data_IF_521819856180
#
_entry.id   IF_521819856180
#
_cell.length_a   1.000
_cell.length_b   1.000
_cell.length_c   1.000
_cell.angle_alpha   90.00
_cell.angle_beta   90.00
_cell.angle_gamma   90.00
#
_symmetry.space_group_name_H-M   'P 1'
#
loop_
_entity.id
_entity.type
_entity.pdbx_description
1 polymer ?
#
# COMPACT_ATOMS: atom_id res chain seq x y z
N UNK A 1 17.55 12.72 11.31
CA UNK A 1 16.79 11.52 12.62
C UNK A 1 17.12 9.92 12.01
N UNK A 2 17.89 9.95 11.42
CA UNK A 2 18.31 8.14 10.94
C UNK A 2 19.34 7.33 11.89
N UNK A 3 20.21 8.44 12.52
CA UNK A 3 21.43 8.34 12.96
C UNK A 3 20.97 7.18 14.00
N UNK A 4 20.10 8.07 15.01
CA UNK A 4 19.42 7.50 16.25
C UNK A 4 19.10 6.02 15.71
N UNK A 5 18.46 5.48 15.03
CA UNK A 5 18.45 3.80 14.50
C UNK A 5 19.59 3.25 14.62
N UNK A 6 20.73 3.33 14.72
CA UNK A 6 22.21 2.83 13.85
C UNK A 6 22.44 2.82 15.51
N UNK A 7 22.07 3.54 16.43
CA UNK A 7 23.23 3.41 17.89
C UNK A 7 23.32 1.84 18.62
N UNK A 8 24.14 1.49 18.35
CA UNK A 8 24.57 -0.11 18.94
C UNK A 8 24.16 -0.45 20.27
N UNK A 9 23.73 0.47 20.97
CA UNK A 9 23.16 0.33 22.41
C UNK A 9 21.79 0.18 22.70
N UNK A 10 20.92 0.57 21.64
CA UNK A 10 19.41 0.46 21.74
C UNK A 10 18.82 -0.87 20.90
N UNK A 11 18.59 -2.23 21.42
CA UNK A 11 17.72 -3.24 20.98
C UNK A 11 16.81 -2.80 19.74
N UNK A 12 17.36 -2.63 18.61
CA UNK A 12 15.87 -2.54 17.90
C UNK A 12 14.84 -3.81 17.01
N UNK A 13 14.06 -4.16 17.71
CA UNK A 13 13.42 -5.14 17.59
C UNK A 13 12.86 -5.41 16.08
N UNK A 14 12.52 -4.44 15.69
CA UNK A 14 11.93 -4.15 14.30
C UNK A 14 12.29 -2.71 13.67
N UNK A 15 12.51 -2.76 12.50
CA UNK A 15 12.12 -1.36 11.66
C UNK A 15 11.36 -1.66 10.70
N UNK A 16 9.88 -0.39 10.34
CA UNK A 16 9.76 -0.83 9.03
C UNK A 16 9.67 0.15 8.52
N UNK A 17 9.54 0.75 7.08
CA UNK A 17 9.44 1.87 6.30
C UNK A 17 8.21 1.69 5.71
N UNK A 18 7.41 3.14 5.53
CA UNK A 18 6.31 3.46 4.34
C UNK A 18 7.14 4.45 3.05
N UNK A 19 6.21 4.15 2.06
CA UNK A 19 6.20 5.49 0.80
C UNK A 19 7.79 5.14 0.42
N UNK A 20 8.36 4.40 -0.18
CA UNK A 20 9.26 3.75 -0.63
C UNK A 20 8.87 3.94 -1.95
N UNK A 21 9.20 4.97 -2.79
CA UNK A 21 9.51 5.43 -4.08
C UNK A 21 9.76 4.05 -4.83
N UNK A 22 8.90 3.10 -5.49
CA UNK A 22 9.37 2.40 -6.65
C UNK A 22 9.08 2.66 -7.93
N UNK A 23 10.50 3.23 -8.41
CA UNK A 23 10.36 3.17 -9.94
C UNK A 23 10.70 1.76 -10.81
N UNK A 24 11.64 0.85 -10.21
CA UNK A 24 11.62 -0.47 -10.29
C UNK A 24 12.03 -1.28 -9.73
N UNK A 25 11.69 -3.22 -9.74
CA UNK A 25 12.14 -3.87 -8.89
C UNK A 25 13.59 -4.04 -8.34
N UNK A 26 14.75 -3.12 -8.66
CA UNK A 26 15.59 -3.18 -8.22
C UNK A 26 15.81 -2.77 -6.98
N UNK A 27 14.96 -1.56 -6.90
CA UNK A 27 14.86 -1.20 -5.27
C UNK A 27 14.74 -2.50 -4.22
N UNK A 28 13.10 -3.06 -4.65
CA UNK A 28 13.01 -3.92 -3.64
C UNK A 28 14.55 -4.72 -3.36
N UNK A 29 14.86 -5.73 -4.31
CA UNK A 29 16.20 -6.13 -4.61
C UNK A 29 16.91 -6.12 -3.75
N UNK A 30 17.18 -5.14 -3.91
CA UNK A 30 18.11 -4.23 -3.27
C UNK A 30 18.18 -3.91 -1.58
N UNK A 31 16.92 -4.13 -1.34
CA UNK A 31 16.48 -4.07 0.17
C UNK A 31 16.76 -5.54 0.73
N UNK A 32 16.10 -6.61 -0.07
CA UNK A 32 16.44 -7.72 -0.15
C UNK A 32 17.77 -8.60 0.41
N UNK A 33 18.50 -8.34 -0.29
CA UNK A 33 20.36 -8.09 -0.31
C UNK A 33 20.66 -7.84 1.08
N UNK A 34 20.44 -6.38 1.50
CA UNK A 34 20.62 -6.02 2.64
C UNK A 34 19.75 -6.63 4.16
N UNK A 35 18.57 -6.60 4.01
CA UNK A 35 17.56 -7.69 5.22
C UNK A 35 16.96 -8.69 4.20
N UNK A 36 17.63 -9.96 3.87
CA UNK A 36 17.01 -10.82 3.60
C UNK A 36 15.92 -11.65 3.97
N UNK A 37 15.28 -10.79 5.55
CA UNK A 37 13.85 -11.68 6.15
C UNK A 37 13.11 -10.23 6.12
N UNK A 38 12.99 -9.31 4.94
CA UNK A 38 12.50 -8.23 4.95
C UNK A 38 10.98 -8.69 4.30
N UNK A 39 10.03 -8.49 5.41
CA UNK A 39 8.68 -8.36 4.41
C UNK A 39 8.03 -7.19 3.61
N UNK A 40 7.77 -7.43 2.52
CA UNK A 40 6.91 -6.27 1.78
C UNK A 40 5.52 -6.52 1.79
N UNK A 41 5.14 -5.18 2.20
CA UNK A 41 3.55 -4.88 2.08
C UNK A 41 3.07 -4.35 1.25
N UNK A 42 2.37 -4.89 -0.17
CA UNK A 42 2.13 -3.87 -0.91
C UNK A 42 0.42 -3.33 -0.90
N UNK A 43 0.63 -2.21 -0.38
CA UNK A 43 -0.47 -1.81 -0.36
C UNK A 43 -1.41 -1.12 -1.17
N UNK A 44 -2.52 -1.80 -1.61
CA UNK A 44 -3.27 -1.39 -2.63
C UNK A 44 -4.73 -0.63 -2.24
N UNK A 45 -5.23 0.27 -3.41
CA UNK A 45 -6.47 0.94 -2.62
C UNK A 45 -7.64 0.43 -4.20
N UNK A 46 -9.19 0.74 -4.02
CA UNK A 46 -10.16 0.47 -5.09
C UNK A 46 -9.66 1.92 -6.25
N UNK A 47 -9.37 1.64 -7.42
CA UNK A 47 -8.80 3.02 -7.84
C UNK A 47 -10.08 3.99 -8.08
N UNK A 48 -10.90 4.04 -8.20
CA UNK A 48 -12.28 4.93 -7.95
C UNK A 48 -11.61 6.08 -6.54
N UNK A 49 -11.91 5.10 -5.47
CA UNK A 49 -11.78 5.59 -4.15
C UNK A 49 -10.14 6.44 -4.13
N UNK A 50 -9.22 5.98 -5.16
CA UNK A 50 -7.66 6.24 -4.82
C UNK A 50 -7.98 7.43 -5.56
N UNK A 51 -8.17 7.72 -7.00
CA UNK A 51 -8.49 8.22 -7.76
C UNK A 51 -8.75 9.46 -7.19
N UNK A 52 -9.97 9.80 -6.53
CA UNK A 52 -10.96 10.89 -5.81
C UNK A 52 -10.07 11.74 -4.81
N UNK A 53 -9.23 10.31 -3.82
CA UNK A 53 -8.73 10.91 -3.10
C UNK A 53 -7.10 11.87 -2.93
N UNK A 54 -6.31 11.53 -4.49
CA UNK A 54 -5.78 11.83 -4.68
C UNK A 54 -5.78 13.29 -5.26
N UNK A 55 -7.39 13.34 -6.03
CA UNK A 55 -7.33 14.43 -6.98
C UNK A 55 -7.95 15.64 -5.84
N UNK A 56 -8.37 14.92 -5.32
CA UNK A 56 -9.00 16.32 -4.00
C UNK A 56 -7.79 16.91 -3.12
N UNK A 57 -6.47 16.31 -2.76
CA UNK A 57 -5.43 16.81 -2.32
C UNK A 57 -4.60 16.83 -2.56
N UNK A 58 -4.21 16.44 -3.85
CA UNK A 58 -3.55 17.20 -5.06
C UNK A 58 -2.24 16.79 -4.33
N UNK A 59 -1.66 15.17 -3.67
CA UNK A 59 -0.09 15.14 -3.60
C UNK A 59 0.34 14.18 -4.22
N UNK A 60 -0.43 13.49 -5.26
CA UNK A 60 0.02 12.54 -6.17
C UNK A 60 -0.13 13.25 -7.60
N UNK A 61 1.68 13.44 -8.37
CA UNK A 61 1.92 14.05 -9.52
C UNK A 61 0.83 13.67 -10.60
N UNK A 62 0.44 12.85 -10.70
CA UNK A 62 -1.05 11.94 -11.59
C UNK A 62 -2.45 12.32 -11.83
N UNK A 63 -2.52 12.83 -10.51
CA UNK A 63 -3.95 12.86 -10.32
C UNK A 63 -4.66 13.87 -10.59
N UNK A 64 -4.15 15.18 -11.38
CA UNK A 64 -4.70 15.53 -12.18
C UNK A 64 -5.27 15.22 -13.94
N UNK A 65 -4.83 13.88 -14.16
CA UNK A 65 -5.14 13.56 -15.59
C UNK A 65 -5.75 11.92 -15.15
N UNK A 66 -6.56 11.74 -15.95
CA UNK A 66 -7.04 10.56 -15.49
C UNK A 66 -6.46 9.24 -16.34
N UNK A 67 -5.96 9.72 -17.48
CA UNK A 67 -4.99 8.64 -18.30
C UNK A 67 -3.60 8.52 -17.89
N UNK A 68 -3.00 9.57 -16.98
CA UNK A 68 -1.68 9.62 -16.55
C UNK A 68 -1.92 8.49 -14.93
N UNK A 69 -2.88 8.76 -14.42
CA UNK A 69 -3.34 7.97 -13.08
C UNK A 69 -3.70 6.68 -13.43
N UNK A 70 -4.74 5.99 -14.40
CA UNK A 70 -4.82 4.89 -14.94
C UNK A 70 -3.22 3.71 -15.04
N UNK A 71 -2.60 5.02 -16.12
CA UNK A 71 -0.76 4.26 -16.33
C UNK A 71 -0.02 4.06 -15.18
N UNK A 72 -0.41 5.08 -14.17
CA UNK A 72 1.03 4.61 -13.34
C UNK A 72 -0.11 3.85 -12.00
N UNK A 73 -1.05 3.69 -12.27
CA UNK A 73 -1.97 2.89 -10.49
C UNK A 73 -1.02 1.59 -12.06
N UNK A 74 -1.38 1.17 -13.03
CA UNK A 74 -1.13 -0.45 -13.33
C UNK A 74 0.08 -0.69 -13.92
N UNK A 75 0.96 0.59 -13.27
CA UNK A 75 2.52 0.17 -13.74
C UNK A 75 2.82 -0.30 -12.47
N UNK A 76 3.14 0.73 -11.30
CA UNK A 76 3.16 0.28 -9.95
C UNK A 76 2.76 -0.92 -9.48
N UNK A 77 1.13 -1.37 -10.28
CA UNK A 77 0.70 -2.73 -9.55
C UNK A 77 1.31 -3.41 -10.12
N UNK A 78 1.68 -3.54 -11.55
CA UNK A 78 2.59 -4.44 -12.12
C UNK A 78 4.00 -5.30 -11.92
N UNK A 79 4.76 -3.96 -11.33
CA UNK A 79 5.75 -4.14 -10.38
C UNK A 79 5.24 -5.06 -9.01
N UNK A 80 4.15 -4.58 -8.79
CA UNK A 80 4.28 -5.55 -6.87
C UNK A 80 4.17 -6.93 -7.67
N UNK A 81 2.77 -7.11 -8.09
CA UNK A 81 2.81 -8.67 -8.71
C UNK A 81 4.03 -9.14 -9.39
N UNK A 82 4.65 -8.63 -9.98
CA UNK A 82 6.13 -9.15 -10.56
C UNK A 82 6.86 -9.46 -9.20
N UNK A 83 6.91 -8.63 -8.45
CA UNK A 83 7.82 -9.08 -7.15
C UNK A 83 6.94 -10.34 -6.49
N UNK A 84 5.90 -10.22 -6.31
CA UNK A 84 5.30 -10.96 -5.27
C UNK A 84 4.94 -12.32 -6.13
N UNK A 85 5.08 -12.22 -7.53
CA UNK A 85 5.72 -13.86 -8.28
C UNK A 85 7.04 -14.43 -8.15
N UNK A 86 7.79 -13.97 -7.10
CA UNK A 86 9.36 -14.29 -7.21
C UNK A 86 9.43 -14.67 -5.00
N UNK A 87 9.28 -13.70 -4.49
CA UNK A 87 9.03 -13.61 -3.20
C UNK A 87 7.99 -13.92 -2.22
N UNK A 88 7.95 -15.38 -1.68
CA UNK A 88 6.86 -15.71 -1.13
C UNK A 88 6.69 -14.96 0.36
N UNK A 89 7.74 -13.93 0.57
CA UNK A 89 6.73 -12.78 1.91
C UNK A 89 6.35 -11.87 1.28
N UNK A 90 6.35 -11.44 0.22
CA UNK A 90 5.47 -10.64 0.19
C UNK A 90 4.12 -10.78 -0.07
N UNK A 91 3.16 -9.23 1.03
CA UNK A 91 2.20 -9.41 1.37
C UNK A 91 1.01 -8.39 0.80
N UNK A 92 -0.36 -8.58 -0.18
CA UNK A 92 -0.88 -7.65 -0.63
C UNK A 92 -1.94 -7.38 0.53
N UNK A 93 -2.27 -6.11 0.23
CA UNK A 93 -3.52 -5.59 1.42
C UNK A 93 -4.32 -4.68 0.91
N UNK A 94 -5.57 -4.54 0.98
CA UNK A 94 -6.47 -3.37 0.65
C UNK A 94 -6.42 -2.14 1.42
N UNK A 95 -6.20 -1.40 1.54
CA UNK A 95 -6.08 -0.41 2.60
C UNK A 95 -7.48 -0.21 3.52
N UNK A 96 -8.95 -0.89 3.16
CA UNK A 96 -9.44 -0.93 4.06
C UNK A 96 -9.56 -1.93 5.22
N UNK A 97 -8.48 -2.77 5.20
CA UNK A 97 -8.06 -3.67 5.96
C UNK A 97 -7.81 -2.92 7.32
N UNK A 98 -7.32 -1.61 7.59
CA UNK A 98 -7.00 -0.85 8.45
C UNK A 98 -8.19 -0.61 9.71
N UNK A 99 -8.65 -0.74 9.16
CA UNK A 99 -10.71 -0.18 9.74
C UNK A 99 -11.41 -1.38 10.54
N UNK A 100 -10.64 -2.70 10.29
CA UNK A 100 -11.28 -4.21 10.57
C UNK A 100 -10.06 -4.74 11.41
N UNK A 101 -10.92 -4.83 12.79
CA UNK A 101 -10.03 -5.13 13.96
C UNK A 101 -9.37 -6.44 13.23
N UNK A 102 -10.09 -7.30 12.97
CA UNK A 102 -9.95 -8.56 12.47
C UNK A 102 -8.96 -9.14 11.94
N UNK A 103 -9.08 -8.53 10.51
CA UNK A 103 -8.17 -8.52 9.47
C UNK A 103 -7.22 -7.52 9.83
N UNK A 104 -6.83 -6.66 10.86
CA UNK A 104 -5.44 -5.84 11.52
C UNK A 104 -4.74 -7.17 12.23
N UNK A 105 -5.46 -7.73 12.91
CA UNK A 105 -5.06 -8.60 13.81
C UNK A 105 -4.56 -10.26 13.64
N UNK A 106 -4.78 -10.17 12.39
CA UNK A 106 -4.23 -11.67 11.36
C UNK A 106 -3.27 -10.90 10.64
N UNK A 107 -3.19 -9.34 10.37
CA UNK A 107 -1.87 -9.07 9.04
C UNK A 107 -0.77 -9.12 10.57
N UNK A 108 -0.81 -8.35 11.97
CA UNK A 108 -0.10 -8.29 13.01
C UNK A 108 0.62 -9.94 13.55
N UNK A 109 -0.89 -10.81 13.78
CA UNK A 109 -0.16 -12.53 13.68
C UNK A 109 1.05 -12.85 12.90
N UNK A 110 0.88 -12.52 11.19
CA UNK A 110 1.14 -12.97 10.08
C UNK A 110 2.56 -12.03 10.05
N UNK A 111 2.60 -10.88 10.59
CA UNK A 111 3.87 -10.51 10.67
C UNK A 111 4.90 -10.91 11.93
N UNK A 112 4.08 -11.73 12.82
CA UNK A 112 4.73 -12.43 14.02
C UNK A 112 5.10 -10.75 14.99
N UNK A 113 4.03 -9.67 15.09
CA UNK A 113 4.29 -8.91 15.67
C UNK A 113 3.77 -9.52 17.07
N UNK A 114 4.22 -9.10 18.38
CA UNK A 114 3.42 -9.34 19.73
C UNK A 114 3.44 -8.69 20.53
N UNK A 115 3.39 -7.23 19.89
CA UNK A 115 2.73 -6.40 21.16
C UNK A 115 2.14 -4.95 19.95
N UNK A 116 1.13 -4.66 20.32
CA UNK A 116 0.48 -3.47 19.72
C UNK A 116 -0.17 -2.36 20.35
N UNK A 117 -0.40 -1.09 19.74
CA UNK A 117 -1.42 -0.19 20.83
C UNK A 117 -2.75 -0.64 20.00
N UNK A 118 -3.64 -1.62 20.26
CA UNK A 118 -5.19 -1.82 20.14
C UNK A 118 -6.01 -0.37 19.60
N UNK A 119 -5.76 0.40 20.62
CA UNK A 119 -6.70 1.74 20.42
C UNK A 119 -6.39 2.64 19.44
N UNK A 120 -5.55 2.49 18.72
CA UNK A 120 -4.85 2.97 17.46
C UNK A 120 -6.20 2.48 16.03
N UNK A 121 -6.36 1.33 16.47
CA UNK A 121 -7.19 0.79 15.27
C UNK A 121 -8.60 1.22 15.23
N UNK A 122 -8.45 1.47 13.71
CA UNK A 122 -9.92 2.75 12.90
C UNK A 122 -9.96 3.90 13.85
N UNK A 123 -8.55 4.59 14.49
CA UNK A 123 -8.67 5.58 14.71
C UNK A 123 -8.80 6.97 13.69
N UNK A 124 -9.64 8.05 13.92
CA UNK A 124 -9.72 8.65 12.65
C UNK A 124 -9.19 9.81 12.56
N UNK A 125 -8.07 10.03 13.42
CA UNK A 125 -7.05 11.15 13.60
C UNK A 125 -6.69 11.42 12.23
N UNK A 126 -6.95 10.93 10.96
CA UNK A 126 -6.90 11.12 9.91
C UNK A 126 -7.62 11.09 9.06
N UNK A 127 -8.81 11.09 9.11
CA UNK A 127 -10.04 10.50 8.49
C UNK A 127 -10.11 11.94 7.55
N UNK A 128 -9.90 12.07 6.66
CA UNK A 128 -10.60 14.32 5.76
C UNK A 128 -12.20 13.68 5.87
N UNK A 129 -12.51 14.68 6.43
CA UNK A 129 -13.99 14.77 6.83
C UNK A 129 -14.87 15.26 5.18
N UNK A 130 -14.47 15.23 4.05
CA UNK A 130 -14.82 15.36 2.98
C UNK A 130 -15.04 13.90 2.57
N UNK A 131 -16.60 13.59 2.26
CA UNK A 131 -17.04 12.31 1.44
C UNK A 131 -17.17 12.66 -0.09
N UNK A 132 -16.53 13.38 -0.54
CA UNK A 132 -16.18 13.59 -1.81
C UNK A 132 -16.87 12.34 -2.69
N UNK A 133 -17.30 12.19 -3.58
CA UNK A 133 -17.71 11.02 -4.55
C UNK A 133 -17.32 11.59 -6.10
N UNK A 134 -16.76 10.67 -6.48
CA UNK A 134 -16.23 10.71 -8.07
C UNK A 134 -17.70 10.98 -8.66
N UNK A 135 -16.94 11.92 -9.88
CA UNK A 135 -18.24 12.13 -10.65
C UNK A 135 -18.53 10.43 -11.59
N UNK A 136 -20.01 9.87 -11.68
CA UNK A 136 -20.04 8.61 -12.92
C UNK A 136 -19.72 8.82 -13.49
N UNK A 137 -19.16 9.58 -14.82
CA UNK A 137 -18.54 9.21 -15.96
C UNK A 137 -16.96 8.99 -15.76
N UNK A 138 -16.04 9.37 -14.51
CA UNK A 138 -14.98 9.25 -14.51
C UNK A 138 -15.09 7.72 -13.48
N UNK A 139 -15.72 7.47 -12.96
CA UNK A 139 -16.24 6.41 -12.46
C UNK A 139 -16.16 5.05 -13.38
N UNK A 140 -17.35 5.23 -14.36
CA UNK A 140 -17.50 4.34 -15.86
C UNK A 140 -16.30 4.00 -16.42
N UNK A 141 -15.54 5.29 -16.86
CA UNK A 141 -13.56 5.44 -17.53
C UNK A 141 -13.31 4.35 -16.61
N UNK A 142 -13.17 4.33 -15.12
CA UNK A 142 -11.95 3.54 -14.39
C UNK A 142 -12.61 2.14 -14.26
N UNK A 143 -13.94 2.35 -14.07
CA UNK A 143 -13.96 0.97 -13.65
C UNK A 143 -13.62 -0.87 -15.13
N UNK A 144 -13.72 0.05 -16.83
CA UNK A 144 -13.72 0.06 -17.77
C UNK A 144 -11.84 -0.43 -17.95
N UNK A 145 -11.06 -0.02 -17.27
CA UNK A 145 -9.71 0.35 -17.42
C UNK A 145 -8.94 -0.61 -16.81
N UNK A 146 -7.52 -0.77 -16.99
CA UNK A 146 -6.34 -1.71 -17.24
C UNK A 146 -6.29 -1.71 -15.23
N UNK A 147 -6.45 0.02 -15.05
CA UNK A 147 -6.14 0.13 -12.93
C UNK A 147 -7.31 -0.89 -12.44
N UNK A 148 -8.27 -0.92 -12.86
CA UNK A 148 -9.36 -1.87 -12.52
C UNK A 148 -9.14 -2.97 -12.58
N UNK A 149 -8.89 -3.50 -13.86
CA UNK A 149 -8.17 -4.79 -13.82
C UNK A 149 -6.77 -5.62 -13.01
N UNK A 150 -6.04 -4.64 -12.77
CA UNK A 150 -5.09 -4.73 -12.08
C UNK A 150 -5.34 -4.76 -10.41
N UNK A 151 -6.69 -4.03 -9.86
CA UNK A 151 -6.67 -3.91 -8.33
C UNK A 151 -7.58 -5.49 -8.46
N UNK A 152 -8.40 -5.87 -9.25
CA UNK A 152 -8.98 -7.00 -9.42
C UNK A 152 -7.81 -8.00 -9.00
N UNK A 153 -6.90 -7.94 -9.72
CA UNK A 153 -5.41 -8.80 -9.81
C UNK A 153 -5.06 -9.10 -8.02
N UNK A 154 -4.66 -8.10 -7.52
CA UNK A 154 -3.87 -7.68 -6.43
C UNK A 154 -5.20 -8.34 -5.54
N UNK A 155 -6.33 -7.71 -5.24
CA UNK A 155 -7.57 -8.06 -4.33
C UNK A 155 -7.73 -9.94 -4.42
N UNK A 156 -7.32 -10.32 -5.86
CA UNK A 156 -7.54 -12.18 -5.77
C UNK A 156 -6.15 -12.36 -4.79
N UNK A 157 -5.43 -11.76 -5.02
CA UNK A 157 -4.07 -12.31 -3.84
C UNK A 157 -3.59 -11.59 -2.69
N UNK A 158 -4.61 -10.80 -1.99
CA UNK A 158 -4.94 -9.93 -0.90
C UNK A 158 -4.32 -10.62 0.45
N UNK A 159 -3.66 -10.65 0.65
CA UNK A 159 -3.95 -11.72 2.09
C UNK A 159 -4.95 -11.06 3.13
N UNK A 160 -6.03 -12.00 3.08
CA UNK A 160 -7.09 -11.77 3.64
C UNK A 160 -8.33 -11.68 2.60
#
# INVERSE_FOLDING_TARGET
MIANLFNPGFPVERIGFKDIELDSLETLERINRFWSKSRFIFLFRNPKKQFESVRTKDYWPYCHDLDLFIREYARLSALYMEHADTDPNALFMENTVLFDVGQFKRLVSELDIVRFDESLIGDTVFAAEEKTRLEPALADELEGSVAWEMYRKMQKRAFL
#
